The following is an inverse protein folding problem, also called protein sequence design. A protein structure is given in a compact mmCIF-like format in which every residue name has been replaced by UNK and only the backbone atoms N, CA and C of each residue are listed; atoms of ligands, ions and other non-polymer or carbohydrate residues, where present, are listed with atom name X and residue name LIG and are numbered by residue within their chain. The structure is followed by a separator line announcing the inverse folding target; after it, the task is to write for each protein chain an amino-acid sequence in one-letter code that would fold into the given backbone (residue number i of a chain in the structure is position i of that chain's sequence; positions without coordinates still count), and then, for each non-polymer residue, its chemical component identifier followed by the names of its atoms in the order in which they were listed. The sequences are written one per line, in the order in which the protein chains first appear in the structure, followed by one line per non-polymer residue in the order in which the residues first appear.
data_IF_501980581349
#
_entry.id   IF_501980581349
#
_cell.length_a   1.000
_cell.length_b   1.000
_cell.length_c   1.000
_cell.angle_alpha   90.00
_cell.angle_beta   90.00
_cell.angle_gamma   90.00
#
_symmetry.space_group_name_H-M   'P 1'
#
loop_
_entity.id
_entity.type
_entity.pdbx_description
1 polymer ?
#
# COMPACT_ATOMS: atom_id res chain seq x y z
N UNK A 1 11.48 18.77 16.95
CA UNK A 1 12.19 17.40 16.51
C UNK A 1 11.73 16.05 17.64
N UNK A 2 11.00 15.07 17.04
CA UNK A 2 10.29 13.31 18.25
C UNK A 2 11.72 13.10 18.98
N UNK A 3 13.10 13.39 18.41
CA UNK A 3 14.17 13.35 19.36
C UNK A 3 14.20 13.95 20.71
N UNK A 4 13.54 14.66 20.64
CA UNK A 4 13.45 15.97 21.90
C UNK A 4 13.09 15.46 23.11
N UNK A 5 12.40 14.56 23.24
CA UNK A 5 11.34 14.31 24.04
C UNK A 5 12.53 13.20 24.70
N UNK A 6 14.07 12.86 24.39
CA UNK A 6 14.46 11.68 24.85
C UNK A 6 15.52 12.36 25.95
N UNK A 7 15.90 11.99 27.33
CA UNK A 7 16.27 12.77 28.23
C UNK A 7 18.10 13.27 27.72
N UNK A 8 17.83 14.63 27.81
CA UNK A 8 19.22 14.77 27.35
C UNK A 8 20.76 14.35 28.54
N UNK A 9 20.26 14.25 29.63
CA UNK A 9 21.09 14.10 31.16
C UNK A 9 21.62 15.38 31.64
N UNK A 10 21.50 15.12 32.90
CA UNK A 10 21.62 16.31 33.93
C UNK A 10 23.10 15.70 34.53
N UNK A 11 23.51 17.33 35.48
CA UNK A 11 24.70 16.94 36.29
C UNK A 11 24.81 15.63 36.92
N UNK A 12 23.73 15.18 37.77
CA UNK A 12 23.92 13.53 38.20
C UNK A 12 23.42 12.36 37.64
N UNK A 13 22.91 12.65 36.36
CA UNK A 13 22.73 11.41 34.96
C UNK A 13 22.97 11.72 33.95
N UNK A 14 23.42 10.86 33.44
CA UNK A 14 24.02 10.62 31.79
C UNK A 14 22.60 10.92 30.86
N UNK A 15 23.00 11.14 29.77
CA UNK A 15 22.01 11.43 28.48
C UNK A 15 21.39 9.83 28.03
N UNK A 16 20.19 8.85 27.96
CA UNK A 16 19.61 8.23 28.04
C UNK A 16 19.76 8.00 25.80
N UNK A 17 19.75 6.99 25.12
CA UNK A 17 19.78 7.01 24.22
C UNK A 17 18.09 6.51 23.37
N UNK A 18 17.63 6.11 24.24
CA UNK A 18 15.85 5.79 24.18
C UNK A 18 14.64 6.21 25.12
N UNK A 19 13.92 6.80 24.36
CA UNK A 19 12.84 7.22 25.27
C UNK A 19 11.53 6.36 24.82
N UNK A 20 10.79 6.01 26.52
CA UNK A 20 9.56 4.64 26.27
C UNK A 20 8.58 4.89 26.58
N UNK A 21 7.57 4.94 26.51
CA UNK A 21 6.13 5.25 27.48
C UNK A 21 5.35 4.45 27.32
N UNK A 22 4.70 3.93 28.48
CA UNK A 22 3.47 2.77 28.26
C UNK A 22 2.29 3.04 29.15
N UNK A 23 1.46 3.10 28.14
CA UNK A 23 -0.06 3.58 28.37
C UNK A 23 -1.17 2.04 28.72
N UNK A 24 -1.27 2.15 29.45
CA UNK A 24 -1.99 0.62 29.85
C UNK A 24 -3.56 0.86 30.38
N UNK A 25 -4.30 0.70 29.32
CA UNK A 25 -5.61 0.66 29.22
C UNK A 25 -6.47 -0.22 29.85
N UNK A 26 -7.54 -0.33 31.12
CA UNK A 26 -8.72 -1.40 31.09
C UNK A 26 -9.74 -1.37 30.41
N UNK A 27 -9.63 -2.31 29.62
CA UNK A 27 -10.67 -3.37 29.10
C UNK A 27 -11.59 -4.29 29.36
N UNK A 28 -11.65 -4.21 30.75
CA UNK A 28 -12.67 -5.02 31.53
C UNK A 28 -14.50 -5.59 30.54
N UNK A 29 -14.54 -3.81 30.25
CA UNK A 29 -15.89 -3.76 29.34
C UNK A 29 -16.02 -4.56 27.59
N UNK A 30 -14.48 -4.98 27.57
CA UNK A 30 -14.79 -5.58 26.20
C UNK A 30 -14.95 -5.17 24.94
N UNK A 31 -14.84 -3.45 25.37
CA UNK A 31 -14.88 -2.32 24.01
C UNK A 31 -13.56 -2.74 22.78
N UNK A 32 -13.04 -3.19 23.14
CA UNK A 32 -11.51 -3.77 22.09
C UNK A 32 -11.82 -4.91 22.30
N UNK A 33 -11.91 -5.49 21.02
CA UNK A 33 -12.16 -6.74 20.75
C UNK A 33 -11.31 -7.45 20.49
N UNK A 34 -11.23 -8.83 21.07
CA UNK A 34 -10.09 -9.67 20.33
C UNK A 34 -8.61 -9.31 21.60
N UNK A 35 -8.66 -8.97 23.00
CA UNK A 35 -7.16 -8.31 23.51
C UNK A 35 -8.14 -8.95 25.20
N UNK A 36 -7.16 -8.21 25.89
CA UNK A 36 -7.56 -8.61 27.58
C UNK A 36 -7.99 -7.77 27.67
N UNK A 37 -8.46 -7.83 29.31
CA UNK A 37 -8.83 -7.27 30.23
C UNK A 37 -8.03 -5.99 30.31
N UNK A 38 -6.52 -6.07 30.37
CA UNK A 38 -5.59 -4.86 30.26
C UNK A 38 -4.80 -5.25 28.70
N UNK A 39 -4.77 -3.49 28.02
CA UNK A 39 -4.10 -3.69 26.80
C UNK A 39 -2.96 -2.66 27.52
N UNK A 40 -1.73 -2.93 27.17
CA UNK A 40 -0.19 -1.83 27.34
C UNK A 40 -0.11 -1.54 26.01
N UNK A 41 0.30 -0.42 25.20
CA UNK A 41 0.33 0.65 24.38
C UNK A 41 1.87 1.44 24.51
N UNK A 42 2.86 0.98 23.82
CA UNK A 42 4.02 1.20 24.21
C UNK A 42 4.40 2.11 22.96
N UNK A 43 4.94 3.39 23.15
CA UNK A 43 5.64 3.97 22.32
C UNK A 43 7.07 4.06 22.72
N UNK A 44 8.29 3.85 21.41
CA UNK A 44 9.12 4.18 21.95
C UNK A 44 10.01 5.08 20.87
N UNK A 45 11.09 6.01 21.20
CA UNK A 45 11.72 6.54 20.43
C UNK A 45 13.24 6.71 20.43
N UNK A 46 13.68 6.30 19.44
CA UNK A 46 15.17 6.10 19.96
C UNK A 46 16.10 7.48 19.01
N UNK A 47 17.51 7.87 19.43
CA UNK A 47 17.93 8.93 19.26
C UNK A 47 18.43 9.20 17.65
N UNK A 48 18.55 7.72 16.99
CA UNK A 48 18.11 7.24 15.49
C UNK A 48 17.24 7.92 14.73
N UNK A 49 16.26 8.61 15.33
CA UNK A 49 15.02 8.98 14.76
C UNK A 49 14.10 8.29 14.57
N UNK A 50 14.63 6.82 15.14
CA UNK A 50 13.60 5.91 14.59
C UNK A 50 12.61 5.71 15.62
N UNK A 51 11.28 5.27 15.49
CA UNK A 51 10.42 5.23 16.27
C UNK A 51 9.28 3.26 16.17
N UNK A 52 9.16 2.89 17.32
CA UNK A 52 8.56 1.74 17.51
C UNK A 52 7.21 1.93 18.34
N UNK A 53 6.27 0.87 17.96
CA UNK A 53 4.95 1.00 18.32
C UNK A 53 4.47 -0.64 19.30
N UNK A 54 4.10 -1.01 20.00
CA UNK A 54 3.88 -1.83 20.57
C UNK A 54 2.47 -2.43 21.30
N UNK A 55 1.86 -3.08 21.22
CA UNK A 55 0.95 -3.84 21.75
C UNK A 55 1.09 -4.66 22.71
N UNK A 56 1.21 -4.83 23.87
CA UNK A 56 1.14 -6.10 24.80
C UNK A 56 2.61 -6.55 24.47
N UNK A 57 3.30 -5.64 24.02
CA UNK A 57 5.09 -6.08 24.41
C UNK A 57 5.08 -6.75 22.57
N UNK A 58 4.54 -6.45 21.81
CA UNK A 58 4.22 -6.90 20.08
C UNK A 58 4.87 -6.18 19.31
N UNK A 59 5.68 -5.78 18.45
CA UNK A 59 5.71 -4.87 17.39
C UNK A 59 4.64 -4.90 16.91
N UNK A 60 3.85 -3.55 16.52
CA UNK A 60 2.92 -3.32 15.52
C UNK A 60 3.14 -1.93 14.90
N UNK A 61 2.25 -1.78 13.90
CA UNK A 61 2.85 0.02 13.27
C UNK A 61 1.74 0.63 13.75
N UNK A 62 1.94 1.69 13.48
CA UNK A 62 1.32 3.04 13.87
C UNK A 62 -0.46 2.81 13.46
N UNK A 63 -0.62 2.07 11.93
CA UNK A 63 -1.70 2.41 11.88
C UNK A 63 -2.24 1.18 12.80
N UNK A 64 -1.96 0.42 13.32
CA UNK A 64 -2.75 -0.93 13.85
C UNK A 64 -2.84 -0.36 15.28
N UNK A 65 -2.36 0.36 15.78
CA UNK A 65 -2.49 1.17 17.41
C UNK A 65 -3.84 2.02 16.84
N UNK A 66 -4.01 2.33 16.04
CA UNK A 66 -4.82 3.86 15.33
C UNK A 66 -5.88 3.11 15.09
N UNK A 67 -6.30 2.19 14.79
CA UNK A 67 -7.35 1.28 14.22
C UNK A 67 -7.68 0.61 15.26
N UNK A 68 -7.24 0.02 16.11
CA UNK A 68 -7.82 -0.41 17.86
C UNK A 68 -8.22 0.51 18.71
N UNK A 69 -7.86 2.08 18.55
CA UNK A 69 -7.86 3.08 19.72
C UNK A 69 -9.31 3.62 18.71
N UNK A 70 -9.98 3.70 17.26
CA UNK A 70 -10.83 3.88 16.49
C UNK A 70 -12.29 4.22 17.56
N UNK A 71 -12.83 3.00 17.85
CA UNK A 71 -13.85 2.89 18.51
C UNK A 71 -13.94 3.15 19.80
N UNK A 72 -12.77 3.57 20.18
CA UNK A 72 -12.79 3.64 21.73
C UNK A 72 -13.02 5.50 22.34
N UNK A 73 -13.00 5.94 21.19
CA UNK A 73 -13.08 7.73 21.48
C UNK A 73 -11.79 8.26 21.99
N UNK A 74 -10.65 7.47 22.13
CA UNK A 74 -9.08 7.88 22.46
C UNK A 74 -7.99 7.96 21.17
N UNK A 75 -9.18 7.78 19.83
CA UNK A 75 -7.84 7.67 18.64
C UNK A 75 -7.52 9.20 18.57
N UNK A 76 -6.91 9.23 17.11
CA UNK A 76 -5.90 10.38 17.13
C UNK A 76 -6.49 12.13 17.32
N UNK A 77 -7.68 11.54 17.39
CA UNK A 77 -8.54 13.14 17.28
C UNK A 77 -9.24 12.87 18.26
N UNK A 78 -9.27 12.12 19.71
CA UNK A 78 -10.41 12.01 20.51
C UNK A 78 -10.11 13.23 21.61
N UNK A 79 -11.47 13.51 21.60
CA UNK A 79 -11.85 14.45 22.49
C UNK A 79 -11.19 13.94 24.29
N UNK A 80 -10.50 13.10 24.09
CA UNK A 80 -9.94 12.55 25.82
C UNK A 80 -8.72 13.29 25.85
N UNK A 81 -8.05 14.09 25.33
CA UNK A 81 -6.65 14.78 25.50
C UNK A 81 -7.22 16.30 25.20
N UNK A 82 -8.02 17.15 25.86
CA UNK A 82 -8.38 18.79 26.13
C UNK A 82 -6.94 19.32 26.46
N UNK A 83 -6.14 19.54 25.31
CA UNK A 83 -5.19 20.44 25.01
C UNK A 83 -5.66 21.79 25.64
N UNK A 84 -4.71 22.59 26.32
CA UNK A 84 -5.09 24.04 26.55
C UNK A 84 -5.45 25.12 25.86
N UNK A 85 -6.74 25.46 25.29
CA UNK A 85 -6.85 26.37 24.21
C UNK A 85 -7.86 25.48 23.25
N UNK A 86 -8.00 24.27 23.36
CA UNK A 86 -7.95 23.25 21.97
C UNK A 86 -10.29 23.77 21.91
N UNK A 87 -10.60 24.11 23.45
CA UNK A 87 -12.15 24.82 23.60
C UNK A 87 -12.40 25.89 22.21
N UNK A 88 -11.54 27.04 22.46
CA UNK A 88 -11.49 28.34 21.79
C UNK A 88 -11.57 27.76 20.53
N UNK A 89 -10.63 26.74 19.74
CA UNK A 89 -10.50 26.28 18.24
C UNK A 89 -12.15 25.57 18.09
N UNK A 90 -12.61 24.75 18.81
CA UNK A 90 -13.92 24.42 18.63
C UNK A 90 -14.88 25.13 18.40
N UNK A 91 -15.00 26.27 19.16
CA UNK A 91 -15.79 27.55 19.21
C UNK A 91 -15.87 28.37 17.86
N UNK A 92 -14.30 28.33 17.20
CA UNK A 92 -14.12 29.43 16.38
C UNK A 92 -14.06 27.94 15.43
N UNK A 93 -14.03 26.87 15.23
CA UNK A 93 -14.18 26.36 14.05
C UNK A 93 -14.99 26.41 13.01
N UNK A 94 -14.61 26.45 11.89
CA UNK A 94 -15.17 26.64 10.72
C UNK A 94 -16.46 25.05 10.82
N UNK A 95 -17.35 25.48 10.12
CA UNK A 95 -18.71 24.40 9.80
C UNK A 95 -18.29 23.09 9.57
N UNK A 96 -17.07 22.75 8.69
CA UNK A 96 -16.56 21.43 7.96
C UNK A 96 -16.07 21.11 8.93
N UNK A 97 -15.27 21.23 9.94
CA UNK A 97 -14.55 20.95 10.86
C UNK A 97 -15.04 20.65 12.43
N UNK A 98 -16.10 21.21 12.56
CA UNK A 98 -17.45 20.90 13.30
C UNK A 98 -17.92 19.77 13.09
N UNK A 99 -18.46 19.46 11.97
CA UNK A 99 -19.05 18.44 11.34
C UNK A 99 -18.43 17.51 11.15
N UNK A 100 -17.28 17.16 11.11
CA UNK A 100 -16.13 16.54 11.50
C UNK A 100 -15.80 15.65 12.69
N UNK A 101 -16.01 16.17 13.57
CA UNK A 101 -16.13 16.25 15.58
C UNK A 101 -17.65 15.47 15.67
N UNK A 102 -18.71 15.99 15.33
CA UNK A 102 -20.17 15.20 15.35
C UNK A 102 -19.94 13.58 14.64
N UNK A 103 -19.30 14.03 13.78
CA UNK A 103 -19.47 12.65 13.24
C UNK A 103 -18.49 11.62 13.42
N UNK A 104 -17.23 11.35 13.84
CA UNK A 104 -16.66 11.09 15.03
C UNK A 104 -17.43 10.47 16.53
N UNK A 105 -17.88 11.92 16.94
CA UNK A 105 -18.93 11.39 17.96
C UNK A 105 -20.26 9.95 17.77
N UNK A 106 -20.52 10.32 16.34
CA UNK A 106 -21.63 9.03 16.28
C UNK A 106 -21.19 7.95 15.46
N UNK A 107 -19.54 7.71 15.65
CA UNK A 107 -18.76 6.20 15.05
C UNK A 107 -18.86 6.29 13.71
N UNK A 108 -19.33 6.73 12.78
CA UNK A 108 -19.54 6.98 11.30
C UNK A 108 -17.70 7.16 10.71
N UNK A 109 -16.97 7.53 11.56
CA UNK A 109 -15.77 7.64 10.83
C UNK A 109 -15.00 6.53 10.36
N UNK A 110 -15.11 5.28 11.00
CA UNK A 110 -14.88 4.36 10.74
C UNK A 110 -15.22 3.82 9.31
N UNK A 111 -16.51 3.96 8.92
CA UNK A 111 -16.71 3.31 7.56
C UNK A 111 -16.49 4.49 6.35
N UNK A 112 -16.47 5.69 6.50
CA UNK A 112 -16.00 6.28 6.20
C UNK A 112 -14.14 6.55 5.38
N UNK A 113 -13.52 6.09 6.76
CA UNK A 113 -12.45 5.91 6.00
C UNK A 113 -12.04 4.59 5.60
N UNK A 114 -12.62 3.36 5.82
CA UNK A 114 -12.54 2.35 5.12
C UNK A 114 -13.29 2.40 3.75
N UNK A 115 -14.16 3.20 3.61
CA UNK A 115 -14.75 3.48 1.97
C UNK A 115 -13.83 4.22 1.06
N UNK A 116 -13.04 5.40 1.59
CA UNK A 116 -12.10 6.08 1.17
C UNK A 116 -11.02 5.30 1.03
N UNK A 117 -10.36 4.64 1.55
CA UNK A 117 -9.16 3.56 1.32
C UNK A 117 -9.74 2.32 0.61
N UNK A 118 -10.65 1.98 0.23
CA UNK A 118 -11.20 1.09 -0.64
C UNK A 118 -11.42 1.56 -1.87
N UNK A 119 -11.95 3.19 -2.27
CA UNK A 119 -12.01 4.32 -3.29
C UNK A 119 -10.73 4.40 -3.75
N UNK A 120 -9.54 4.47 -2.66
CA UNK A 120 -8.07 4.73 -3.58
C UNK A 120 -7.52 3.63 -3.83
N UNK A 121 -8.02 2.04 -3.34
CA UNK A 121 -7.52 0.79 -3.85
C UNK A 121 -8.22 0.47 -4.92
N UNK A 122 -9.45 0.89 -5.27
CA UNK A 122 -10.67 0.85 -6.65
C UNK A 122 -9.76 1.58 -7.78
N UNK A 123 -9.44 2.96 -7.63
CA UNK A 123 -8.69 3.49 -8.56
C UNK A 123 -7.74 3.32 -9.37
N UNK A 124 -6.57 2.76 -8.04
CA UNK A 124 -5.16 2.19 -8.25
C UNK A 124 -5.10 1.04 -9.18
N UNK A 125 -6.33 -0.04 -8.59
CA UNK A 125 -6.72 -1.59 -9.84
C UNK A 125 -7.05 -0.97 -11.08
N UNK A 126 -7.92 -0.06 -11.61
CA UNK A 126 -8.62 0.23 -12.82
C UNK A 126 -7.52 0.91 -13.37
N UNK A 127 -6.15 1.56 -12.89
CA UNK A 127 -5.36 2.11 -13.40
C UNK A 127 -4.10 1.38 -14.39
N UNK A 128 -4.11 0.18 -13.64
CA UNK A 128 -3.38 -1.08 -13.66
C UNK A 128 -4.05 -1.63 -14.52
N UNK A 129 -5.35 -2.26 -14.65
CA UNK A 129 -6.03 -2.79 -16.09
C UNK A 129 -6.09 -2.10 -17.29
N UNK A 130 -5.73 -0.45 -17.11
CA UNK A 130 -5.71 -0.08 -18.23
C UNK A 130 -4.32 0.17 -19.11
N UNK A 131 -3.55 -0.12 -17.83
CA UNK A 131 -2.37 -0.44 -18.60
C UNK A 131 -1.91 -1.90 -19.15
N UNK A 132 -2.60 -3.28 -18.56
CA UNK A 132 -2.64 -4.30 -18.64
C UNK A 132 -2.83 -4.62 -20.05
N UNK A 133 -4.50 -3.78 -20.62
CA UNK A 133 -4.95 -3.39 -21.74
C UNK A 133 -4.67 -3.08 -23.15
N UNK A 134 -3.23 -2.25 -22.61
CA UNK A 134 -2.42 -1.38 -22.78
C UNK A 134 -1.67 -2.34 -24.16
N UNK A 135 -0.57 -3.30 -23.10
CA UNK A 135 0.52 -4.31 -23.45
C UNK A 135 -0.38 -5.94 -24.11
N UNK A 136 -1.38 -6.26 -23.84
CA UNK A 136 -1.79 -6.81 -24.38
C UNK A 136 -2.70 -6.87 -25.59
N UNK A 137 -2.87 -5.11 -26.58
CA UNK A 137 -3.24 -5.01 -27.30
C UNK A 137 -1.84 -5.08 -28.24
N UNK A 138 -0.68 -4.10 -27.46
CA UNK A 138 0.48 -4.43 -28.12
C UNK A 138 1.10 -6.03 -28.51
N UNK A 139 0.71 -7.09 -27.31
CA UNK A 139 1.20 -8.29 -27.49
C UNK A 139 0.57 -8.86 -29.04
N UNK A 140 -1.08 -8.56 -29.16
CA UNK A 140 -1.97 -9.24 -29.95
C UNK A 140 -1.70 -8.29 -31.73
N UNK A 141 -0.75 -7.33 -31.38
CA UNK A 141 -0.22 -6.97 -32.89
C UNK A 141 1.33 -7.59 -33.24
N UNK A 142 1.79 -7.79 -32.12
CA UNK A 142 2.98 -8.39 -32.60
C UNK A 142 2.63 -10.03 -33.11
N UNK A 143 1.91 -10.63 -32.42
CA UNK A 143 1.48 -12.13 -32.16
C UNK A 143 1.07 -12.02 -33.58
N UNK A 144 0.36 -11.17 -34.42
CA UNK A 144 -0.41 -10.62 -35.65
C UNK A 144 1.18 -10.79 -36.99
N UNK A 145 1.74 -9.89 -36.32
CA UNK A 145 3.12 -9.87 -37.43
C UNK A 145 4.31 -11.20 -37.31
N UNK A 146 3.96 -11.67 -36.35
CA UNK A 146 5.17 -12.60 -36.33
C UNK A 146 4.18 -14.02 -37.22
N UNK A 147 2.75 -13.95 -37.29
CA UNK A 147 1.77 -15.32 -37.97
C UNK A 147 1.93 -14.80 -39.49
N UNK A 148 2.39 -13.58 -40.12
CA UNK A 148 2.53 -12.94 -41.29
C UNK A 148 4.02 -13.52 -41.88
N UNK A 149 4.75 -13.26 -40.66
CA UNK A 149 6.18 -13.77 -41.07
C UNK A 149 6.34 -15.17 -41.25
N UNK A 150 6.04 -15.82 -40.17
CA UNK A 150 5.92 -17.78 -40.33
C UNK A 150 5.46 -18.05 -41.62
N UNK A 151 4.16 -17.39 -42.16
CA UNK A 151 3.64 -17.87 -43.49
C UNK A 151 4.58 -17.48 -44.79
N UNK A 152 5.10 -16.19 -44.16
CA UNK A 152 5.99 -15.86 -45.39
C UNK A 152 7.23 -16.73 -45.73
N UNK A 153 7.58 -17.30 -44.79
CA UNK A 153 8.78 -18.08 -44.49
C UNK A 153 8.43 -19.39 -45.16
N UNK A 154 7.29 -19.87 -44.98
CA UNK A 154 6.66 -20.95 -45.50
C UNK A 154 6.49 -21.23 -46.69
N UNK A 155 5.96 -20.26 -47.17
CA UNK A 155 5.78 -19.97 -48.84
C UNK A 155 7.48 -19.64 -49.20
N UNK A 156 8.59 -19.21 -48.79
CA UNK A 156 9.66 -19.25 -49.16
C UNK A 156 10.17 -20.34 -49.23
N UNK A 157 9.91 -21.35 -48.53
CA UNK A 157 10.53 -22.54 -48.11
C UNK A 157 10.19 -23.65 -49.25
N UNK A 158 8.73 -23.62 -49.44
CA UNK A 158 7.81 -23.96 -50.99
C UNK A 158 8.71 -23.70 -51.72
N UNK A 159 8.91 -22.73 -52.40
CA UNK A 159 9.11 -21.79 -53.44
C UNK A 159 10.18 -22.61 -53.99
N UNK A 160 11.31 -22.59 -52.45
CA UNK A 160 12.72 -23.17 -53.22
C UNK A 160 12.75 -24.28 -53.18
N UNK A 161 11.83 -25.15 -52.64
CA UNK A 161 12.08 -26.47 -53.05
C UNK A 161 11.46 -27.14 -54.21
N UNK A 162 10.48 -26.24 -54.52
CA UNK A 162 10.11 -26.53 -56.12
C UNK A 162 11.12 -25.71 -56.68
N UNK A 163 11.29 -24.92 -56.70
CA UNK A 163 12.86 -24.39 -57.78
C UNK A 163 13.93 -25.64 -58.11
N UNK A 164 14.67 -26.13 -56.52
CA UNK A 164 15.14 -27.27 -56.61
C UNK A 164 15.15 -28.36 -57.43
N UNK A 165 13.74 -28.66 -57.52
CA UNK A 165 13.44 -29.95 -58.23
C UNK A 165 13.54 -29.79 -59.40
N UNK A 166 12.38 -28.77 -60.02
CA UNK A 166 12.93 -27.97 -61.49
C UNK A 166 14.32 -28.02 -62.11
N UNK A 167 15.37 -27.23 -61.26
CA UNK A 167 16.95 -26.87 -61.75
C UNK A 167 17.34 -28.52 -61.36
N UNK A 168 16.98 -29.43 -60.44
CA UNK A 168 17.60 -30.80 -60.87
C UNK A 168 17.27 -31.77 -62.31
N UNK A 169 15.51 -31.38 -62.81
CA UNK A 169 14.96 -32.09 -63.58
C UNK A 169 15.55 -31.31 -65.20
N UNK A 170 16.25 -30.04 -64.88
CA UNK A 170 16.59 -29.14 -66.27
C UNK A 170 17.82 -30.07 -66.34
N UNK A 171 18.89 -29.87 -65.43
CA UNK A 171 20.04 -30.43 -65.25
C UNK A 171 20.59 -32.05 -65.77
N UNK A 172 19.27 -32.96 -65.10
CA UNK A 172 19.44 -34.16 -65.42
C UNK A 172 19.02 -34.17 -67.15
N UNK A 173 17.78 -33.26 -67.40
CA UNK A 173 17.49 -33.42 -68.85
C UNK A 173 18.72 -32.78 -70.00
N UNK A 174 19.59 -32.01 -69.46
CA UNK A 174 21.25 -31.74 -70.39
C UNK A 174 22.14 -32.53 -70.43
N UNK A 175 22.30 -33.68 -69.17
CA UNK A 175 22.87 -34.38 -68.65
C UNK A 175 22.76 -35.42 -70.05
N UNK A 176 20.91 -35.98 -70.43
CA UNK A 176 21.11 -37.44 -70.79
C UNK A 176 21.00 -36.96 -72.85
N UNK A 177 21.19 -35.96 -72.98
CA UNK A 177 20.51 -35.08 -73.88
C UNK A 177 22.28 -35.43 -74.99
N UNK A 178 23.33 -35.18 -74.42
CA UNK A 178 24.57 -35.82 -74.69
C UNK A 178 24.77 -37.88 -74.97
#
# INVERSE_FOLDING_TARGET
EMTDVIFKGCASRPALGVAEVTLVLDNESGTIDARGEEIAITRRVFKSGEGEYLIDGQKVRLKDVREMLFDTGLGSRGYSVLEQGRIDAVLSANPIDRRRIFEEAAGVSRYRQRKHETELRLARVEQDLARLDDVTGELRTRVRSLKIQAGKAERWVAARDEWEREKTRLTRHQLFVF
#
